data_IF_871041494320
#
_entry.id   IF_871041494320
#
_cell.length_a   1.000
_cell.length_b   1.000
_cell.length_c   1.000
_cell.angle_alpha   90.00
_cell.angle_beta   90.00
_cell.angle_gamma   90.00
#
_symmetry.space_group_name_H-M   'P 1'
#
loop_
_entity.id
_entity.type
_entity.pdbx_description
1 polymer ?
#
# COMPACT_ATOMS: atom_id res chain seq x y z
N UNK A 1 11.10 2.02 -3.56
CA UNK A 1 10.88 3.19 -4.57
C UNK A 1 9.60 4.25 -3.72
N UNK A 2 9.89 5.34 -3.49
CA UNK A 2 8.26 6.20 -3.65
C UNK A 2 7.78 5.86 -4.83
N UNK A 3 6.37 6.17 -4.65
CA UNK A 3 5.17 6.05 -5.57
C UNK A 3 5.14 7.61 -6.25
N UNK A 4 5.49 7.63 -7.75
CA UNK A 4 5.11 8.88 -8.64
C UNK A 4 3.25 8.87 -8.78
N UNK A 5 3.16 10.31 -8.62
CA UNK A 5 1.54 10.38 -8.84
C UNK A 5 1.37 11.07 -10.06
N UNK A 6 0.40 10.97 -10.66
CA UNK A 6 0.16 11.36 -12.18
C UNK A 6 -1.46 12.10 -11.74
N UNK A 7 -1.76 12.89 -11.63
CA UNK A 7 -2.72 14.34 -11.19
C UNK A 7 -4.03 14.42 -12.47
N UNK A 8 -4.76 14.13 -12.24
CA UNK A 8 -6.51 14.33 -13.19
C UNK A 8 -6.30 15.67 -13.21
N UNK A 9 -7.25 16.20 -14.00
CA UNK A 9 -7.10 17.57 -14.97
C UNK A 9 -8.49 18.32 -13.56
N UNK A 10 -8.83 17.67 -12.98
CA UNK A 10 -10.32 18.14 -11.87
C UNK A 10 -9.79 18.03 -10.62
N UNK A 11 -8.46 17.72 -10.10
CA UNK A 11 -7.31 17.90 -8.96
C UNK A 11 -7.75 19.16 -9.00
N UNK A 12 -7.77 19.59 -7.03
CA UNK A 12 -7.64 20.87 -6.96
C UNK A 12 -5.96 21.13 -7.14
N UNK A 13 -5.57 22.12 -7.92
CA UNK A 13 -4.23 22.71 -7.72
C UNK A 13 -3.58 22.64 -6.27
N UNK A 14 -4.27 23.08 -5.51
CA UNK A 14 -3.89 23.61 -4.23
C UNK A 14 -3.14 22.13 -3.56
N UNK A 15 -3.72 21.01 -4.00
CA UNK A 15 -3.19 19.35 -3.77
C UNK A 15 -2.20 19.12 -4.01
N UNK A 16 -1.88 19.48 -5.68
CA UNK A 16 -0.71 19.27 -6.10
C UNK A 16 0.52 19.62 -5.61
N UNK A 17 0.14 21.42 -5.25
CA UNK A 17 1.21 22.65 -4.75
C UNK A 17 1.75 22.15 -3.69
N UNK A 18 0.32 21.24 -2.74
CA UNK A 18 0.82 21.11 -1.29
C UNK A 18 2.09 19.90 -1.36
N UNK A 19 1.89 18.69 -2.13
CA UNK A 19 2.46 17.76 -2.86
C UNK A 19 4.19 18.22 -3.28
N UNK A 20 4.00 18.49 -4.35
CA UNK A 20 5.09 19.27 -4.49
C UNK A 20 6.31 20.13 -3.35
N UNK A 21 5.48 20.95 -2.43
CA UNK A 21 5.92 21.09 -1.51
C UNK A 21 6.47 20.11 -0.42
N UNK A 22 6.07 19.35 -0.62
CA UNK A 22 6.97 17.73 0.47
C UNK A 22 7.97 16.90 -0.15
N UNK A 23 8.28 17.43 -1.34
CA UNK A 23 9.21 16.75 -2.51
C UNK A 23 8.71 15.59 -3.21
N UNK A 24 7.44 15.41 -2.77
CA UNK A 24 6.30 14.77 -4.01
C UNK A 24 6.75 14.22 -5.27
N UNK A 25 6.66 13.57 -5.95
CA UNK A 25 6.93 13.79 -7.60
C UNK A 25 5.97 13.43 -8.13
N UNK A 26 5.27 14.77 -8.44
CA UNK A 26 3.90 14.75 -9.48
C UNK A 26 3.76 15.58 -10.68
N UNK A 27 2.83 14.36 -11.58
CA UNK A 27 3.23 15.17 -12.97
C UNK A 27 1.43 15.29 -12.86
N UNK A 28 1.16 16.41 -13.77
CA UNK A 28 -0.40 16.63 -14.28
C UNK A 28 -0.63 16.18 -15.01
N UNK A 29 -2.16 15.92 -15.60
CA UNK A 29 -2.53 16.06 -17.15
C UNK A 29 -2.94 17.45 -17.78
N UNK A 30 -2.19 18.66 -17.28
CA UNK A 30 -2.32 19.89 -17.54
C UNK A 30 -0.46 20.01 -17.95
N UNK A 31 0.32 19.39 -16.95
CA UNK A 31 2.12 19.58 -17.28
C UNK A 31 1.98 18.41 -18.52
N UNK A 32 1.55 17.47 -18.76
CA UNK A 32 1.73 16.21 -19.80
C UNK A 32 1.26 16.59 -20.78
N UNK A 33 -0.12 17.64 -21.07
CA UNK A 33 -0.61 17.77 -22.51
C UNK A 33 -2.01 17.31 -22.98
N UNK A 34 -1.94 16.51 -21.96
CA UNK A 34 -3.27 14.97 -21.63
C UNK A 34 -4.93 15.90 -21.17
N UNK A 35 -4.81 17.35 -21.01
CA UNK A 35 -6.31 17.88 -20.66
C UNK A 35 -7.44 17.44 -21.48
N UNK A 36 -7.48 16.59 -22.86
CA UNK A 36 -8.31 15.90 -23.06
C UNK A 36 -7.99 14.77 -23.40
N UNK A 37 -7.30 14.32 -22.26
CA UNK A 37 -7.54 12.92 -22.99
C UNK A 37 -8.95 12.36 -22.19
N UNK A 38 -9.45 11.05 -22.72
CA UNK A 38 -11.00 10.13 -22.49
C UNK A 38 -10.22 9.53 -20.74
N UNK A 39 -10.82 8.98 -20.02
CA UNK A 39 -10.30 8.34 -18.72
C UNK A 39 -9.50 7.37 -18.84
N UNK A 40 -10.00 6.44 -19.79
CA UNK A 40 -9.41 5.42 -20.40
C UNK A 40 -7.79 5.49 -20.92
N UNK A 41 -7.93 6.64 -21.96
CA UNK A 41 -6.50 6.78 -22.14
C UNK A 41 -5.78 7.69 -21.05
N UNK A 42 -6.54 8.15 -20.17
CA UNK A 42 -5.54 8.81 -19.20
C UNK A 42 -4.95 7.89 -18.27
N UNK A 43 -5.96 6.71 -17.74
CA UNK A 43 -5.50 5.55 -17.25
C UNK A 43 -3.86 5.22 -17.87
N UNK A 44 -4.01 5.10 -19.27
CA UNK A 44 -2.86 4.27 -20.18
C UNK A 44 -1.54 5.38 -20.16
N UNK A 45 -1.86 6.69 -19.95
CA UNK A 45 -0.67 7.55 -20.09
C UNK A 45 -0.58 7.60 -18.68
N UNK A 46 -1.04 7.33 -17.30
CA UNK A 46 -0.20 7.56 -15.97
C UNK A 46 0.07 5.83 -15.94
N UNK A 47 0.16 4.73 -16.40
CA UNK A 47 0.58 3.77 -16.57
C UNK A 47 1.70 3.52 -17.50
N UNK A 48 1.71 4.19 -18.51
CA UNK A 48 2.79 4.32 -19.48
C UNK A 48 4.38 5.02 -18.88
N UNK A 49 3.77 6.32 -17.58
CA UNK A 49 4.28 7.04 -16.77
C UNK A 49 5.12 5.79 -16.20
N UNK A 50 4.74 4.89 -15.57
CA UNK A 50 4.94 4.25 -14.47
C UNK A 50 4.19 5.02 -12.92
N UNK A 51 3.33 5.66 -13.09
CA UNK A 51 2.92 6.62 -11.83
C UNK A 51 1.12 6.02 -11.80
N UNK A 52 0.97 5.98 -10.28
CA UNK A 52 -0.48 6.14 -9.41
C UNK A 52 -1.63 7.23 -10.14
N UNK A 53 -2.55 6.92 -10.34
CA UNK A 53 -3.56 8.65 -10.93
C UNK A 53 -4.25 8.59 -9.77
N UNK A 54 -4.36 9.95 -9.59
CA UNK A 54 -4.80 10.54 -8.59
C UNK A 54 -6.06 11.12 -9.49
N UNK A 55 -7.79 10.55 -9.23
CA UNK A 55 -8.82 10.97 -9.78
C UNK A 55 -9.72 11.68 -8.40
N UNK A 56 -10.75 12.30 -8.64
CA UNK A 56 -11.86 12.69 -8.26
C UNK A 56 -13.13 12.12 -8.90
N UNK A 57 -13.00 11.74 -9.91
CA UNK A 57 -14.09 11.99 -10.83
C UNK A 57 -14.31 10.11 -10.80
N UNK A 58 -15.58 10.06 -10.92
CA UNK A 58 -16.60 8.23 -10.82
C UNK A 58 -16.28 7.85 -11.92
N UNK A 59 -16.61 8.81 -12.92
CA UNK A 59 -16.44 7.45 -14.56
C UNK A 59 -15.30 7.02 -14.66
N UNK A 60 -14.25 7.85 -14.08
CA UNK A 60 -12.44 7.55 -14.06
C UNK A 60 -12.77 5.93 -13.23
N UNK A 61 -12.77 6.20 -11.79
CA UNK A 61 -13.44 5.35 -10.82
C UNK A 61 -13.89 3.88 -11.47
N UNK A 62 -15.46 4.05 -12.12
CA UNK A 62 -15.59 2.71 -12.72
C UNK A 62 -14.66 2.07 -13.81
N UNK A 63 -14.12 3.17 -14.63
CA UNK A 63 -13.29 2.45 -15.78
C UNK A 63 -11.50 1.92 -15.11
N UNK A 64 -11.43 2.35 -13.79
CA UNK A 64 -10.54 0.95 -13.03
C UNK A 64 -10.62 0.11 -12.28
N UNK A 65 -11.82 0.13 -12.22
CA UNK A 65 -12.50 -1.18 -11.44
C UNK A 65 -12.75 -2.35 -12.67
N UNK A 66 -13.59 -1.74 -13.57
CA UNK A 66 -13.41 -2.31 -15.18
C UNK A 66 -12.35 -2.94 -15.49
N UNK A 67 -11.20 -2.34 -15.58
CA UNK A 67 -9.62 -3.54 -16.10
C UNK A 67 -9.47 -4.09 -14.76
N UNK A 68 -9.84 -3.63 -13.34
CA UNK A 68 -9.02 -4.48 -12.69
C UNK A 68 -10.15 -5.74 -12.61
N UNK A 69 -11.23 -5.58 -12.73
CA UNK A 69 -12.29 -7.26 -12.76
C UNK A 69 -11.76 -8.01 -13.95
N UNK A 70 -11.55 -6.87 -15.31
CA UNK A 70 -11.05 -7.47 -16.53
C UNK A 70 -9.24 -8.32 -16.71
N UNK A 71 -8.92 -8.22 -15.66
CA UNK A 71 -7.26 -8.25 -15.39
C UNK A 71 -6.52 -7.43 -16.65
N UNK A 72 -6.97 -6.67 -16.62
CA UNK A 72 -6.51 -5.32 -18.20
C UNK A 72 -5.25 -4.48 -16.62
N UNK A 73 -4.22 -4.89 -16.92
CA UNK A 73 -3.14 -3.91 -16.13
C UNK A 73 -3.18 -2.62 -16.35
N UNK A 74 -2.53 -1.85 -15.14
CA UNK A 74 -2.30 -0.85 -14.80
C UNK A 74 -1.85 -0.07 -13.72
N UNK A 75 -1.32 1.07 -13.82
CA UNK A 75 -0.21 1.41 -12.36
C UNK A 75 -1.18 1.53 -11.38
N UNK A 76 -2.78 2.11 -11.01
CA UNK A 76 -3.36 1.75 -10.15
C UNK A 76 -3.69 3.32 -9.86
N UNK A 77 -5.09 3.49 -9.18
CA UNK A 77 -5.84 4.88 -8.81
C UNK A 77 -6.08 4.88 -7.63
N UNK A 78 -5.99 5.81 -7.14
CA UNK A 78 -6.05 6.57 -6.04
C UNK A 78 -7.31 7.63 -6.09
N UNK A 79 -8.67 7.54 -5.30
CA UNK A 79 -9.96 8.09 -5.99
C UNK A 79 -10.16 8.85 -4.36
N UNK A 80 -10.00 10.03 -4.65
CA UNK A 80 -10.38 11.06 -3.55
C UNK A 80 -11.39 11.88 -3.48
N UNK A 81 -12.29 11.01 -2.46
CA UNK A 81 -14.14 11.57 -2.73
C UNK A 81 -14.19 13.47 -2.37
N UNK A 82 -14.82 14.07 -3.47
CA UNK A 82 -14.43 15.59 -3.38
C UNK A 82 -15.26 16.18 -1.89
N UNK A 83 -16.12 15.52 -1.71
CA UNK A 83 -17.22 15.99 -0.41
C UNK A 83 -16.72 15.48 0.85
N UNK A 84 -15.42 14.78 0.95
CA UNK A 84 -15.30 14.16 2.14
C UNK A 84 -14.17 14.48 2.65
N UNK A 85 -12.99 15.30 1.94
CA UNK A 85 -11.92 15.15 2.64
C UNK A 85 -11.26 16.76 2.06
N UNK A 86 -10.56 17.17 2.98
CA UNK A 86 -10.40 18.62 3.10
C UNK A 86 -8.89 18.61 2.53
N UNK A 87 -8.42 19.72 1.78
CA UNK A 87 -7.05 19.71 0.82
C UNK A 87 -5.71 19.41 1.32
N UNK A 88 -5.97 19.81 2.80
CA UNK A 88 -4.76 19.47 3.88
C UNK A 88 -4.83 17.74 4.13
N UNK A 89 -6.12 17.29 4.27
CA UNK A 89 -6.00 15.74 4.85
C UNK A 89 -5.67 15.16 3.33
N UNK A 90 -6.06 15.77 2.25
CA UNK A 90 -5.56 14.74 1.07
C UNK A 90 -4.52 15.11 0.91
N UNK A 91 -3.73 16.33 0.57
CA UNK A 91 -2.20 16.59 1.03
C UNK A 91 -1.50 15.53 2.07
N UNK A 92 -1.98 15.28 3.27
CA UNK A 92 -1.69 14.59 4.27
C UNK A 92 -1.32 13.02 3.82
N UNK A 93 -2.24 12.57 3.40
CA UNK A 93 -2.05 11.27 3.34
C UNK A 93 -1.88 10.48 1.95
N UNK A 94 -1.48 11.56 0.84
CA UNK A 94 -1.63 11.16 -0.10
C UNK A 94 0.43 11.40 -0.26
N UNK A 95 0.56 12.21 0.54
CA UNK A 95 2.00 12.16 0.73
C UNK A 95 3.16 10.96 1.95
N UNK A 96 1.85 10.31 2.41
CA UNK A 96 2.05 9.40 3.13
C UNK A 96 2.32 8.20 2.39
N UNK A 97 1.15 8.19 1.69
CA UNK A 97 1.04 7.13 0.39
C UNK A 97 2.48 6.90 -0.41
N UNK A 98 2.73 8.18 -0.95
CA UNK A 98 3.87 8.33 -2.24
C UNK A 98 5.11 8.08 -1.45
N UNK A 99 5.91 8.24 0.04
CA UNK A 99 6.63 7.78 0.76
C UNK A 99 6.74 6.51 1.10
N UNK A 100 5.53 6.22 1.36
CA UNK A 100 6.04 4.87 2.57
C UNK A 100 5.42 3.89 1.39
N UNK A 101 4.85 3.84 0.42
CA UNK A 101 4.26 2.60 -0.70
C UNK A 101 5.13 2.63 -1.80
N UNK A 102 5.09 1.67 -2.47
CA UNK A 102 5.98 0.61 -3.49
C UNK A 102 5.23 0.84 -4.44
N UNK A 103 5.28 1.19 -6.08
CA UNK A 103 4.43 1.22 -7.11
C UNK A 103 3.85 -0.50 -7.12
N UNK A 104 4.07 -1.28 -6.82
CA UNK A 104 3.52 -2.82 -6.89
C UNK A 104 2.37 -2.75 -5.48
N UNK A 105 2.43 -1.75 -5.11
CA UNK A 105 1.21 -1.97 -3.64
C UNK A 105 -0.25 -1.70 -4.80
N UNK A 106 0.45 -0.68 -5.43
CA UNK A 106 -1.25 -0.21 -6.22
C UNK A 106 -1.40 -0.98 -7.68
N UNK A 107 -0.37 -1.16 -8.19
CA UNK A 107 -0.54 -2.09 -9.32
C UNK A 107 -2.05 -3.00 -9.62
N UNK A 108 -2.76 -2.28 -10.03
CA UNK A 108 -4.18 -3.19 -10.38
C UNK A 108 -5.10 -2.63 -9.25
N UNK A 109 -4.77 -2.16 -8.81
CA UNK A 109 -5.51 -1.21 -7.72
C UNK A 109 -6.28 -0.31 -7.59
N UNK A 110 -7.77 -0.55 -6.81
CA UNK A 110 -8.18 1.04 -6.65
C UNK A 110 -8.31 1.22 -5.19
N UNK A 111 -7.66 2.67 -4.83
CA UNK A 111 -7.43 2.78 -3.58
C UNK A 111 -8.25 3.98 -2.92
N UNK A 112 -9.34 4.21 -1.69
CA UNK A 112 -10.08 5.08 -1.47
C UNK A 112 -10.11 6.26 -0.63
N UNK A 113 -10.07 7.16 -0.86
CA UNK A 113 -9.58 8.31 0.22
C UNK A 113 -10.97 8.41 0.99
N UNK A 114 -11.30 7.60 1.84
CA UNK A 114 -12.54 8.13 2.98
C UNK A 114 -12.49 7.36 4.08
N UNK A 115 -11.64 6.84 4.86
CA UNK A 115 -11.66 5.72 6.20
C UNK A 115 -10.74 5.67 6.81
N UNK A 116 -10.78 5.63 7.56
CA UNK A 116 -9.30 6.04 9.21
C UNK A 116 -8.38 4.86 8.74
N UNK A 117 -8.27 3.93 7.32
CA UNK A 117 -8.36 2.85 7.65
C UNK A 117 -6.85 2.47 6.24
N UNK A 118 -6.66 2.99 5.55
CA UNK A 118 -5.44 3.41 4.84
C UNK A 118 -4.44 3.67 5.08
N UNK A 119 -4.70 4.57 5.90
CA UNK A 119 -3.07 4.98 7.36
C UNK A 119 -2.81 3.87 8.01
N UNK A 120 -3.53 3.08 8.57
CA UNK A 120 -3.11 1.75 9.00
C UNK A 120 -2.48 0.64 8.37
N UNK A 121 -3.04 0.67 7.28
CA UNK A 121 -2.12 -0.55 6.56
C UNK A 121 -0.58 -0.03 5.89
N UNK A 122 -1.02 1.00 5.64
CA UNK A 122 0.83 1.62 5.27
C UNK A 122 1.39 1.50 6.25
N UNK A 123 0.99 2.50 7.48
CA UNK A 123 1.44 2.66 8.57
C UNK A 123 2.41 0.58 9.20
N UNK A 124 0.83 -0.24 9.30
CA UNK A 124 1.69 -1.26 9.60
C UNK A 124 2.81 -1.85 8.92
N UNK A 125 2.71 -1.71 7.06
CA UNK A 125 3.49 -2.01 6.43
C UNK A 125 5.49 -1.44 6.30
N UNK A 126 5.37 -0.43 7.22
CA UNK A 126 6.21 0.74 7.40
C UNK A 126 7.01 0.26 8.12
N UNK A 127 5.74 0.18 9.58
CA UNK A 127 6.41 -0.67 11.12
C UNK A 127 7.31 -1.77 10.74
N UNK A 128 6.34 -2.72 10.19
CA UNK A 128 6.85 -3.58 9.47
C UNK A 128 8.46 -3.38 8.73
N UNK A 129 8.76 -3.26 8.02
CA UNK A 129 10.17 -2.83 7.35
C UNK A 129 10.76 -2.21 8.29
N UNK A 130 10.74 -1.22 8.81
CA UNK A 130 11.57 -0.48 10.52
C UNK A 130 11.80 -2.23 11.05
N UNK A 131 11.27 -2.67 11.36
CA UNK A 131 11.45 -3.90 12.51
C UNK A 131 11.93 -4.98 11.62
N UNK A 132 11.98 -5.26 10.18
CA UNK A 132 12.91 -6.02 9.93
C UNK A 132 13.86 -6.08 9.29
N UNK A 133 14.37 -4.18 8.86
CA UNK A 133 15.92 -3.76 8.99
C UNK A 133 16.45 -3.87 10.40
N UNK A 134 15.95 -3.74 11.64
CA UNK A 134 16.50 -3.57 12.51
C UNK A 134 17.29 -5.28 13.44
N UNK A 135 16.87 -6.12 12.54
CA UNK A 135 17.39 -7.84 13.10
C UNK A 135 18.58 -8.29 11.79
N UNK A 136 18.93 -7.10 10.73
CA UNK A 136 20.05 -7.39 10.38
C UNK A 136 21.37 -7.05 11.39
N UNK A 137 21.82 -7.33 11.97
CA UNK A 137 22.71 -7.12 12.82
C UNK A 137 24.26 -7.45 11.65
N UNK A 138 25.17 -6.41 11.56
CA UNK A 138 26.42 -6.71 10.64
C UNK A 138 27.03 -7.63 11.75
N UNK A 139 27.23 -8.99 10.79
CA UNK A 139 27.90 -9.98 11.18
C UNK A 139 29.25 -9.60 11.72
N UNK A 140 30.24 -9.71 12.82
CA UNK A 140 30.91 -9.10 13.13
C UNK A 140 32.47 -9.92 12.38
N UNK A 141 32.79 -9.41 11.65
CA UNK A 141 33.76 -11.04 11.21
C UNK A 141 34.84 -11.07 11.97
N UNK A 142 35.53 -10.88 13.14
CA UNK A 142 36.62 -10.58 13.69
C UNK A 142 36.31 -11.48 15.06
N UNK A 143 35.34 -12.23 15.14
CA UNK A 143 35.24 -13.35 16.01
C UNK A 143 36.01 -14.74 15.81
N UNK A 144 36.07 -14.67 14.23
CA UNK A 144 37.57 -16.13 14.41
C UNK A 144 38.69 -15.88 14.57
N UNK A 145 38.90 -15.75 15.58
CA UNK A 145 40.38 -16.12 16.42
C UNK A 145 40.32 -16.40 17.71
N UNK A 146 39.70 -17.40 18.15
CA UNK A 146 40.15 -17.46 20.05
C UNK A 146 40.21 -19.00 19.83
N UNK A 147 40.55 -20.51 20.21
CA UNK A 147 40.38 -21.41 20.56
C UNK A 147 40.66 -21.88 22.02
N UNK A 148 39.61 -21.19 22.96
CA UNK A 148 39.12 -21.21 24.05
C UNK A 148 38.41 -22.93 24.55
N UNK A 149 39.09 -23.93 24.77
CA UNK A 149 39.16 -24.90 25.08
C UNK A 149 37.62 -24.93 26.09
N UNK A 150 36.35 -25.32 25.76
CA UNK A 150 35.90 -26.62 26.84
C UNK A 150 35.28 -27.35 26.64
N UNK A 151 36.02 -28.63 27.66
CA UNK A 151 35.18 -29.87 27.35
C UNK A 151 33.67 -30.33 27.45
N UNK A 152 33.62 -31.02 26.78
CA UNK A 152 32.21 -31.85 27.18
C UNK A 152 32.18 -32.93 28.43
N UNK A 153 31.30 -32.49 28.92
CA UNK A 153 30.14 -33.17 30.21
C UNK A 153 28.74 -32.82 30.05
N UNK A 154 28.30 -33.87 29.93
CA UNK A 154 26.62 -34.08 30.42
C UNK A 154 25.61 -34.16 28.99
N UNK A 155 25.18 -35.18 28.91
CA UNK A 155 23.97 -35.16 27.44
C UNK A 155 22.92 -34.88 28.37
N UNK A 156 22.14 -33.82 27.23
CA UNK A 156 20.62 -33.90 27.44
C UNK A 156 19.91 -33.20 26.19
N UNK A 157 20.07 -34.61 25.13
CA UNK A 157 19.13 -34.28 23.96
C UNK A 157 17.56 -34.03 24.41
N UNK A 158 17.17 -32.55 24.06
CA UNK A 158 15.95 -32.20 23.98
C UNK A 158 15.56 -31.98 22.73
N UNK A 159 14.48 -33.15 22.62
CA UNK A 159 13.93 -33.09 21.65
C UNK A 159 12.33 -32.14 21.91
N UNK A 160 11.93 -30.84 20.73
CA UNK A 160 11.20 -30.80 20.60
C UNK A 160 10.09 -30.78 19.95
N UNK A 161 9.27 -31.90 20.21
CA UNK A 161 7.88 -31.62 19.91
C UNK A 161 6.98 -30.46 19.21
N UNK A 162 6.79 -30.36 17.97
CA UNK A 162 5.71 -29.63 17.80
C UNK A 162 4.33 -29.56 18.41
N UNK A 163 3.88 -28.90 19.51
CA UNK A 163 2.60 -28.49 20.17
C UNK A 163 1.60 -28.32 19.46
N UNK A 164 0.77 -28.17 18.42
CA UNK A 164 -0.26 -28.04 17.81
C UNK A 164 -1.51 -27.45 19.22
N UNK A 165 -1.60 -26.59 18.57
CA UNK A 165 -2.76 -25.78 19.22
C UNK A 165 -3.94 -25.90 18.77
N UNK A 166 -5.13 -26.43 19.29
CA UNK A 166 -6.31 -26.42 18.70
C UNK A 166 -7.03 -25.81 19.26
N UNK A 167 -7.41 -24.17 18.68
CA UNK A 167 -8.57 -23.41 18.71
C UNK A 167 -9.68 -24.01 18.85
N UNK A 168 -10.65 -24.79 19.87
CA UNK A 168 -12.21 -24.72 19.86
C UNK A 168 -12.83 -23.22 19.72
N UNK A 169 -13.61 -23.58 19.16
CA UNK A 169 -14.46 -22.59 18.51
C UNK A 169 -15.98 -22.96 18.68
N UNK A 170 -16.87 -23.00 20.02
CA UNK A 170 -18.03 -23.76 19.49
C UNK A 170 -18.67 -22.49 18.48
N UNK A 171 -19.31 -23.42 17.41
CA UNK A 171 -20.39 -23.06 16.61
C UNK A 171 -21.62 -23.47 16.66
N UNK A 172 -22.44 -21.70 17.39
CA UNK A 172 -23.70 -21.71 18.04
C UNK A 172 -24.76 -21.66 16.51
N UNK A 173 -24.69 -23.16 16.04
CA UNK A 173 -25.83 -23.26 14.77
C UNK A 173 -27.55 -22.91 15.59
N UNK A 174 -28.64 -21.87 15.14
CA UNK A 174 -29.42 -21.90 15.73
C UNK A 174 -30.30 -21.59 13.80
N UNK A 175 -30.56 -22.77 13.28
CA UNK A 175 -31.33 -23.26 12.46
C UNK A 175 -32.67 -24.11 12.91
N UNK A 176 -34.19 -23.44 12.98
CA UNK A 176 -35.32 -24.46 12.88
C UNK A 176 -36.38 -24.16 12.97
N UNK A 177 -37.17 -23.72 11.67
CA UNK A 177 -38.37 -23.75 11.56
C UNK A 177 -39.25 -24.91 11.71
N UNK A 178 -40.29 -24.73 12.71
CA UNK A 178 -41.16 -25.67 12.23
C UNK A 178 -42.75 -25.60 12.74
N UNK A 179 -43.27 -25.16 11.43
CA UNK A 179 -44.66 -25.45 11.28
C UNK A 179 -45.57 -25.65 12.75
N UNK A 180 -47.19 -25.24 12.56
CA UNK A 180 -48.31 -25.55 13.18
C UNK A 180 -49.33 -24.62 13.23
#
# INVERSE_FOLDING_TARGET
MSVQLYMDVHVRRAITEGLRLRGVDVLTAQDDGAIRLPDAELLDRATASGRGLLSQDEDLLRKAARRQHEGVPFAGVVYAHQLKVTIGQCVRDLDLIAHAGEPEDFANRVEYFATEVIGWWVVIRHAADILTHQVRHPADPERERSPDIYQTHDGLEVTLEPTTVALDIPISMSGGSAVG
#
